data_IF_432727051246
#
_entry.id   IF_432727051246
#
_cell.length_a   1.000
_cell.length_b   1.000
_cell.length_c   1.000
_cell.angle_alpha   90.00
_cell.angle_beta   90.00
_cell.angle_gamma   90.00
#
_symmetry.space_group_name_H-M   'P 1'
#
loop_
_entity.id
_entity.type
_entity.pdbx_description
1 polymer ?
#
# COMPACT_ATOMS: atom_id res chain seq x y z
N UNK A 1 17.42 18.99 2.41
CA UNK A 1 16.79 18.09 2.06
C UNK A 1 15.56 17.41 2.61
N UNK A 2 14.75 17.66 2.29
CA UNK A 2 13.19 17.09 2.77
C UNK A 2 13.18 15.95 3.76
N UNK A 3 13.27 15.45 4.68
CA UNK A 3 13.16 14.18 4.95
C UNK A 3 12.03 13.53 4.90
N UNK A 4 12.09 12.55 4.05
CA UNK A 4 10.97 11.91 3.80
C UNK A 4 10.75 10.67 4.54
N UNK A 5 9.20 11.24 5.53
CA UNK A 5 9.00 9.92 6.24
C UNK A 5 7.69 9.59 6.30
N UNK A 6 7.48 8.44 6.84
CA UNK A 6 6.21 8.37 6.70
C UNK A 6 5.70 7.25 7.78
N UNK A 7 4.46 8.01 8.29
CA UNK A 7 4.45 7.71 10.05
C UNK A 7 3.12 6.50 10.12
N UNK A 8 2.87 5.07 10.59
CA UNK A 8 1.90 4.07 10.20
C UNK A 8 1.39 4.45 12.02
N UNK A 9 -0.06 5.42 12.06
CA UNK A 9 -0.04 5.36 13.54
C UNK A 9 -0.90 4.55 14.07
N UNK A 10 -1.68 4.04 13.05
CA UNK A 10 -3.04 2.88 13.25
C UNK A 10 -2.93 1.62 11.78
N UNK A 11 -3.50 0.38 12.98
CA UNK A 11 -3.89 -0.69 11.29
C UNK A 11 -5.08 -1.16 11.89
N UNK A 12 -5.40 -1.91 10.98
CA UNK A 12 -6.75 -2.63 11.11
C UNK A 12 -6.04 -3.89 10.27
N UNK A 13 -6.30 -4.87 10.98
CA UNK A 13 -5.88 -6.68 10.26
C UNK A 13 -6.92 -7.79 10.98
N UNK A 14 -7.69 -7.88 10.25
CA UNK A 14 -8.63 -9.18 10.46
C UNK A 14 -8.67 -10.46 9.04
N UNK A 15 -8.42 -11.09 9.69
CA UNK A 15 -8.78 -12.52 8.76
C UNK A 15 -10.36 -12.39 8.28
N UNK A 16 -11.03 -12.92 7.58
CA UNK A 16 -12.35 -13.14 6.99
C UNK A 16 -13.29 -11.69 7.49
N UNK A 17 -12.65 -10.39 7.64
CA UNK A 17 -13.60 -9.45 7.96
C UNK A 17 -14.55 -8.83 6.57
N UNK A 18 -15.76 -9.02 7.27
CA UNK A 18 -16.78 -8.22 6.45
C UNK A 18 -16.72 -6.77 5.97
N UNK A 19 -17.38 -6.43 5.05
CA UNK A 19 -17.16 -5.18 4.12
C UNK A 19 -17.72 -4.29 5.64
N UNK A 20 -18.73 -4.49 6.17
CA UNK A 20 -19.11 -3.88 7.19
C UNK A 20 -18.39 -3.66 8.44
N UNK A 21 -17.60 -4.44 8.85
CA UNK A 21 -16.49 -4.52 9.55
C UNK A 21 -15.69 -3.84 9.01
N UNK A 22 -15.23 -3.64 8.17
CA UNK A 22 -14.77 -2.74 7.71
C UNK A 22 -14.38 -1.31 7.64
N UNK A 23 -15.73 -1.14 6.85
CA UNK A 23 -16.63 0.16 7.19
C UNK A 23 -16.43 0.78 8.39
N UNK A 24 -17.18 0.02 9.15
CA UNK A 24 -17.14 0.65 11.13
C UNK A 24 -15.84 0.41 11.55
N UNK A 25 -14.52 0.00 11.09
CA UNK A 25 -13.43 0.42 11.46
C UNK A 25 -12.48 1.70 11.17
N UNK A 26 -13.00 2.27 9.89
CA UNK A 26 -12.60 3.60 9.36
C UNK A 26 -13.71 4.99 9.93
N UNK A 27 -14.56 4.26 10.75
CA UNK A 27 -15.31 5.36 11.75
C UNK A 27 -14.74 5.36 12.89
N UNK A 28 -14.30 4.16 13.17
CA UNK A 28 -13.82 3.85 15.07
C UNK A 28 -12.26 4.25 15.12
N UNK A 29 -11.34 4.60 13.54
CA UNK A 29 -10.60 5.31 14.12
C UNK A 29 -10.40 6.52 13.46
N UNK A 30 -11.80 7.38 13.12
CA UNK A 30 -11.86 8.60 13.02
C UNK A 30 -11.16 9.19 11.69
N UNK A 31 -11.20 8.27 10.76
CA UNK A 31 -10.58 8.48 9.42
C UNK A 31 -10.98 8.48 7.88
N UNK A 32 -12.74 8.36 8.66
CA UNK A 32 -14.20 8.56 7.24
C UNK A 32 -13.99 9.81 6.57
N UNK A 33 -13.40 10.93 6.76
CA UNK A 33 -13.69 12.07 6.29
C UNK A 33 -11.78 12.07 5.02
N UNK A 34 -10.99 11.48 5.21
CA UNK A 34 -9.97 10.66 4.76
C UNK A 34 -9.93 9.92 3.06
N UNK A 35 -9.45 10.39 2.36
CA UNK A 35 -9.13 9.83 1.12
C UNK A 35 -8.83 8.01 1.57
N UNK A 36 -9.32 7.06 1.19
CA UNK A 36 -9.11 5.79 1.37
C UNK A 36 -8.52 5.81 -0.34
N UNK A 37 -7.09 4.36 -0.19
CA UNK A 37 -7.17 3.98 -1.30
C UNK A 37 -7.35 1.98 -0.90
N UNK A 38 -7.43 1.72 -2.16
CA UNK A 38 -8.58 0.58 -1.90
C UNK A 38 -7.64 -0.52 -3.15
N UNK A 39 -7.58 -1.61 -3.04
CA UNK A 39 -6.66 -2.46 -4.09
C UNK A 39 -7.94 -2.36 -5.47
N UNK A 40 -7.31 -2.34 -6.73
CA UNK A 40 -8.27 -1.91 -7.78
C UNK A 40 -9.02 -3.16 -8.40
N UNK A 41 -8.77 -4.06 -7.84
CA UNK A 41 -8.86 -5.51 -8.29
C UNK A 41 -10.44 -5.66 -7.26
N UNK A 42 -10.98 -5.05 -6.86
CA UNK A 42 -12.00 -5.46 -5.62
C UNK A 42 -13.36 -3.92 -5.83
N UNK A 43 -13.36 -3.72 -7.35
CA UNK A 43 -14.28 -2.20 -7.27
C UNK A 43 -15.46 -2.94 -6.88
N UNK A 44 -16.23 -3.59 -5.95
CA UNK A 44 -17.65 -4.06 -5.45
C UNK A 44 -17.29 -3.60 -3.87
N UNK A 45 -15.78 -3.90 -3.39
CA UNK A 45 -15.57 -3.30 -1.92
C UNK A 45 -15.74 -2.03 -2.26
N UNK A 46 -15.24 -1.28 -3.24
CA UNK A 46 -14.88 0.51 -3.19
C UNK A 46 -16.26 0.66 -2.80
N UNK A 47 -17.33 0.16 -4.34
CA UNK A 47 -18.68 0.51 -4.16
C UNK A 47 -19.46 0.75 -3.12
N UNK A 48 -19.45 -0.25 -2.38
CA UNK A 48 -19.84 -0.36 -0.60
C UNK A 48 -19.14 0.34 0.33
N UNK A 49 -18.11 0.76 0.35
CA UNK A 49 -17.44 1.72 1.46
C UNK A 49 -17.53 2.96 0.76
N UNK A 50 -18.07 3.74 -0.90
CA UNK A 50 -18.43 4.45 -0.81
C UNK A 50 -20.38 4.57 -0.91
N UNK A 51 -20.80 3.68 -0.50
CA UNK A 51 -22.00 4.01 -0.43
C UNK A 51 -21.91 3.90 1.23
N UNK A 52 -21.39 3.37 2.34
CA UNK A 52 -20.96 3.77 3.60
C UNK A 52 -20.65 5.18 3.71
N UNK A 53 -20.85 6.45 2.82
CA UNK A 53 -20.36 7.43 3.33
C UNK A 53 -18.70 7.37 3.24
N UNK A 54 -17.97 6.55 2.99
CA UNK A 54 -16.40 6.67 3.03
C UNK A 54 -15.91 7.23 1.58
N UNK A 55 -14.98 7.94 1.41
CA UNK A 55 -14.12 8.32 0.28
C UNK A 55 -13.13 7.25 -0.54
N UNK A 56 -13.70 6.02 -0.45
CA UNK A 56 -12.84 5.08 -0.92
C UNK A 56 -12.63 5.64 -2.51
N UNK A 57 -10.96 5.09 -2.84
CA UNK A 57 -10.46 5.06 -4.35
C UNK A 57 -9.55 4.22 -4.63
N UNK A 58 -9.82 3.79 -5.90
CA UNK A 58 -8.80 2.81 -6.40
C UNK A 58 -7.50 3.30 -6.63
N UNK A 59 -6.55 2.30 -5.82
CA UNK A 59 -5.18 2.61 -5.82
C UNK A 59 -4.66 2.26 -7.51
N UNK A 60 -3.33 3.27 -7.73
CA UNK A 60 -3.08 2.65 -9.34
C UNK A 60 -2.48 1.70 -9.53
N UNK A 61 -2.47 0.50 -10.53
CA UNK A 61 -2.12 -0.64 -10.46
C UNK A 61 -1.26 -0.65 -11.83
N UNK A 62 -0.57 -0.74 -12.99
CA UNK A 62 0.01 -1.45 -13.72
C UNK A 62 1.02 -1.94 -13.73
N UNK A 63 2.16 -2.45 -15.02
CA UNK A 63 2.83 -3.24 -15.00
C UNK A 63 4.43 -2.37 -14.64
N UNK A 64 5.18 -2.92 -13.47
CA UNK A 64 5.92 -2.48 -12.67
C UNK A 64 5.53 -1.61 -11.55
N UNK A 65 4.33 -1.68 -11.32
CA UNK A 65 3.66 -0.72 -10.01
C UNK A 65 4.34 -1.11 -9.18
N UNK A 66 4.39 -2.55 -8.58
CA UNK A 66 5.12 -3.30 -7.27
C UNK A 66 6.74 -2.68 -6.88
N UNK A 67 7.46 -2.86 -8.13
CA UNK A 67 8.48 -2.67 -8.06
C UNK A 67 8.88 -1.07 -7.92
N UNK A 68 7.76 0.00 -8.45
CA UNK A 68 8.08 1.25 -8.10
C UNK A 68 7.44 1.62 -7.23
N UNK A 69 6.67 1.22 -6.18
CA UNK A 69 6.13 1.23 -5.11
C UNK A 69 7.11 0.77 -4.01
N UNK A 70 7.83 -0.42 -4.01
CA UNK A 70 9.06 -1.14 -3.29
C UNK A 70 10.08 0.19 -3.33
N UNK A 71 10.73 1.11 -4.29
CA UNK A 71 11.55 1.73 -4.24
C UNK A 71 10.89 2.87 -3.45
N UNK A 72 9.85 3.53 -4.02
CA UNK A 72 9.47 4.41 -3.57
C UNK A 72 9.28 4.87 -1.91
N UNK A 73 8.65 3.56 -1.47
CA UNK A 73 9.27 3.12 0.23
C UNK A 73 10.09 2.78 0.52
N UNK A 74 11.10 2.77 -0.12
CA UNK A 74 12.67 2.02 0.10
C UNK A 74 13.17 3.69 0.54
N UNK A 75 12.44 4.56 -0.23
CA UNK A 75 13.17 6.07 0.02
C UNK A 75 12.78 6.90 1.08
N UNK A 76 11.89 6.05 1.97
CA UNK A 76 11.41 6.93 2.48
C UNK A 76 11.82 6.42 4.53
N UNK A 77 11.98 7.15 5.05
CA UNK A 77 11.78 6.49 6.50
C UNK A 77 10.48 5.94 7.11
N UNK A 78 10.06 4.81 7.22
CA UNK A 78 8.87 4.31 7.63
C UNK A 78 9.19 4.44 9.11
N UNK A 79 8.24 5.02 9.89
CA UNK A 79 7.58 4.90 11.32
C UNK A 79 6.82 4.44 11.98
N UNK A 80 7.21 3.06 12.55
CA UNK A 80 5.67 2.60 12.92
C UNK A 80 5.36 2.82 14.42
N UNK A 81 4.08 2.76 14.78
CA UNK A 81 3.68 3.18 16.32
C UNK A 81 3.80 1.22 17.08
N UNK A 82 4.43 1.53 18.26
CA UNK A 82 4.20 0.32 18.88
C UNK A 82 3.33 -0.69 18.72
N UNK A 83 1.71 -0.08 18.96
CA UNK A 83 0.87 -0.87 18.36
C UNK A 83 0.37 -1.20 17.11
N UNK A 84 1.02 -0.76 16.15
CA UNK A 84 0.78 -1.52 14.83
C UNK A 84 1.75 -2.84 14.48
N UNK A 85 1.61 -3.50 15.37
CA UNK A 85 2.21 -5.01 15.43
C UNK A 85 2.00 -5.97 14.63
N UNK A 86 1.01 -5.77 13.46
CA UNK A 86 1.15 -7.08 12.38
C UNK A 86 1.74 -5.70 11.39
N UNK A 87 1.76 -4.75 10.98
CA UNK A 87 2.68 -3.71 10.14
C UNK A 87 4.22 -3.98 10.64
N UNK A 88 4.47 -4.19 11.85
CA UNK A 88 5.79 -4.39 12.69
C UNK A 88 6.35 -5.77 12.26
N UNK A 89 5.58 -6.70 12.27
CA UNK A 89 5.63 -8.46 11.59
C UNK A 89 5.72 -8.32 10.20
N UNK A 90 5.13 -7.67 9.55
CA UNK A 90 5.24 -7.58 8.03
C UNK A 90 6.56 -7.11 7.39
N UNK A 91 7.11 -5.76 7.78
CA UNK A 91 8.22 -5.11 7.77
C UNK A 91 9.40 -6.23 8.19
N UNK A 92 9.37 -6.67 9.23
CA UNK A 92 10.36 -7.41 9.33
C UNK A 92 10.46 -9.07 8.38
N UNK A 93 9.52 -9.40 8.07
CA UNK A 93 9.41 -10.70 7.44
C UNK A 93 9.23 -9.92 5.58
N UNK A 94 9.17 -8.98 5.56
CA UNK A 94 9.39 -8.81 3.89
C UNK A 94 10.53 -8.60 3.30
N UNK A 95 10.90 -10.45 2.35
CA UNK A 95 11.85 -10.27 2.06
C UNK A 95 11.27 -10.64 -0.27
N UNK A 96 11.83 -10.68 -0.89
CA UNK A 96 12.38 -11.54 -1.78
C UNK A 96 12.12 -13.08 -2.17
N UNK A 97 11.66 -13.85 -2.83
CA UNK A 97 11.66 -15.23 -2.61
C UNK A 97 12.87 -15.34 -3.31
N UNK A 98 13.47 -16.40 -2.74
CA UNK A 98 14.78 -16.90 -3.67
C UNK A 98 14.14 -18.17 -4.77
N UNK A 99 14.50 -18.05 -6.04
CA UNK A 99 14.51 -19.14 -6.75
C UNK A 99 14.71 -20.28 -6.54
N UNK A 100 13.81 -21.25 -6.55
CA UNK A 100 14.18 -23.08 -5.52
C UNK A 100 15.45 -23.67 -6.40
N UNK A 101 15.25 -23.17 -7.76
CA UNK A 101 16.46 -23.93 -8.51
C UNK A 101 17.95 -23.69 -8.23
N UNK A 102 17.99 -21.85 -8.93
CA UNK A 102 18.98 -21.24 -9.02
C UNK A 102 19.67 -20.43 -7.25
N UNK A 103 18.93 -20.90 -6.78
CA UNK A 103 18.95 -20.16 -5.23
C UNK A 103 18.97 -18.33 -5.34
N UNK A 104 18.77 -18.01 -6.41
CA UNK A 104 19.14 -16.58 -6.85
C UNK A 104 17.30 -15.94 -6.15
N UNK A 105 17.97 -14.33 -5.47
CA UNK A 105 16.76 -13.53 -5.55
C UNK A 105 15.54 -13.70 -6.64
N UNK A 106 14.81 -13.61 -6.74
CA UNK A 106 13.81 -13.20 -7.58
C UNK A 106 12.95 -11.86 -7.46
N UNK A 107 12.69 -11.22 -8.47
CA UNK A 107 11.46 -9.95 -7.85
C UNK A 107 10.43 -10.24 -6.93
N UNK A 108 9.61 -11.67 -6.72
CA UNK A 108 8.67 -11.62 -5.93
C UNK A 108 9.10 -11.76 -5.06
N UNK A 109 8.00 -11.02 -3.71
CA UNK A 109 8.21 -11.47 -2.34
C UNK A 109 6.78 -11.87 -1.85
N UNK A 110 7.34 -12.31 -0.49
CA UNK A 110 6.16 -13.48 0.42
C UNK A 110 4.87 -12.64 0.43
N UNK A 111 3.72 -12.82 -0.32
CA UNK A 111 2.25 -12.75 -0.09
C UNK A 111 1.87 -12.80 1.74
N UNK A 112 2.53 -13.68 2.45
CA UNK A 112 1.88 -13.85 3.83
C UNK A 112 2.29 -12.42 4.53
N UNK A 113 3.23 -12.11 4.13
CA UNK A 113 3.71 -10.69 4.69
C UNK A 113 3.60 -9.60 4.41
N UNK A 114 2.68 -9.00 3.20
CA UNK A 114 2.70 -8.05 2.42
C UNK A 114 1.12 -7.32 2.35
N UNK A 115 0.05 -7.25 3.06
CA UNK A 115 -1.21 -6.95 2.95
C UNK A 115 -1.04 -5.69 3.62
N UNK A 116 -0.41 -5.48 4.99
CA UNK A 116 -0.36 -3.90 5.28
C UNK A 116 0.75 -3.13 4.26
N UNK A 117 1.74 -3.79 3.73
CA UNK A 117 2.45 -3.15 2.92
C UNK A 117 1.88 -2.52 1.66
N UNK A 118 1.43 -3.26 1.03
CA UNK A 118 0.68 -3.24 -0.40
C UNK A 118 -0.25 -2.70 0.29
N UNK A 119 -1.12 -2.19 0.95
CA UNK A 119 -2.13 -1.34 1.63
C UNK A 119 -1.13 0.18 1.57
N UNK A 120 -0.29 0.63 2.40
CA UNK A 120 0.84 1.69 2.38
C UNK A 120 0.81 1.50 0.82
N UNK A 121 1.48 0.72 -0.56
CA UNK A 121 1.83 0.89 -1.58
C UNK A 121 0.36 1.74 -2.05
N UNK A 122 -0.59 1.08 -1.89
CA UNK A 122 -1.67 1.86 -2.55
C UNK A 122 -2.18 3.25 -2.16
N UNK A 123 -1.59 3.47 -0.91
CA UNK A 123 -2.08 4.54 -0.69
C UNK A 123 -1.02 5.96 -0.98
N UNK A 124 -0.28 5.63 -1.66
CA UNK A 124 0.80 6.33 -2.27
C UNK A 124 1.04 6.04 -4.02
N UNK A 125 0.30 5.63 -4.63
CA UNK A 125 0.13 4.73 -5.86
C UNK A 125 0.11 6.26 -6.79
N UNK A 126 -0.87 7.20 -6.09
CA UNK A 126 -0.62 8.30 -7.42
C UNK A 126 0.33 9.10 -7.50
N UNK A 127 0.79 9.22 -6.47
CA UNK A 127 2.18 9.97 -6.30
C UNK A 127 3.37 9.41 -7.06
N UNK A 128 3.86 8.25 -6.91
CA UNK A 128 5.04 7.35 -7.72
C UNK A 128 4.61 7.62 -8.93
N UNK A 129 3.21 6.97 -9.49
CA UNK A 129 2.89 6.69 -10.75
C UNK A 129 3.26 8.15 -11.67
N UNK A 130 2.64 9.42 -10.71
CA UNK A 130 2.86 10.56 -11.57
C UNK A 130 3.97 11.05 -11.60
N UNK A 131 4.61 10.74 -10.63
CA UNK A 131 6.18 11.23 -11.07
C UNK A 131 6.89 10.12 -12.04
N UNK A 132 6.68 9.32 -12.06
CA UNK A 132 7.31 8.39 -13.42
C UNK A 132 7.10 8.73 -14.98
N UNK A 133 5.26 8.68 -15.27
CA UNK A 133 4.77 10.12 -15.81
C UNK A 133 5.97 11.36 -16.55
N UNK A 134 6.04 11.94 -15.52
CA UNK A 134 6.28 13.29 -15.48
C UNK A 134 8.08 12.99 -16.39
N UNK A 135 8.84 12.17 -15.49
CA UNK A 135 10.07 11.84 -15.83
C UNK A 135 10.19 10.94 -17.47
N UNK A 136 9.20 10.19 -17.78
CA UNK A 136 9.49 9.74 -19.25
C UNK A 136 8.90 10.83 -20.46
N UNK A 137 8.16 11.81 -19.54
CA UNK A 137 7.32 12.93 -20.79
C UNK A 137 9.24 13.75 -20.65
N UNK A 138 9.67 14.08 -19.87
CA UNK A 138 10.94 14.75 -19.84
C UNK A 138 11.79 14.01 -21.01
N UNK A 139 12.07 12.81 -20.75
CA UNK A 139 13.12 11.91 -21.59
C UNK A 139 12.31 12.01 -22.87
N UNK A 140 10.86 11.91 -23.34
CA UNK A 140 10.91 12.29 -24.44
C UNK A 140 10.42 13.08 -25.44
N UNK A 141 10.92 14.39 -24.86
CA UNK A 141 10.96 15.54 -24.90
C UNK A 141 12.31 16.07 -25.69
N UNK A 142 13.32 15.45 -25.37
CA UNK A 142 14.28 15.35 -25.78
C UNK A 142 14.96 14.97 -27.16
#
# INVERSE_FOLDING_TARGET
QMCKETDVINEYYKRGASLDELAQAYFDLGINKQTIYCDSAEPRSIEFLCSQGLRAKKGVKGRGSVEAGIAFLQNHTIVVLPKCENMIRELENFVYLKDKHTGLLTNNTDHAFSHLIDAMRYAYSNIYTSRRVKSQKLFLGI
#
